data_IF_906598075527
#
_entry.id   IF_906598075527
#
_cell.length_a   1.000
_cell.length_b   1.000
_cell.length_c   1.000
_cell.angle_alpha   90.00
_cell.angle_beta   90.00
_cell.angle_gamma   90.00
#
_symmetry.space_group_name_H-M   'P 1'
#
loop_
_entity.id
_entity.type
_entity.pdbx_description
1 polymer ?
#
# COMPACT_ATOMS: atom_id res chain seq x y z
N UNK A 1 15.77 -1.23 17.49
CA UNK A 1 17.22 -1.53 16.94
C UNK A 1 16.75 -2.98 15.89
N UNK A 2 17.44 -3.00 14.94
CA UNK A 2 17.38 -4.35 14.06
C UNK A 2 18.54 -5.08 13.42
N UNK A 3 18.39 -6.32 13.01
CA UNK A 3 19.51 -7.44 12.77
C UNK A 3 19.41 -7.71 11.66
N UNK A 4 20.64 -7.34 11.21
CA UNK A 4 21.22 -8.06 9.77
C UNK A 4 21.31 -9.80 9.80
N UNK A 5 20.58 -10.22 9.04
CA UNK A 5 20.50 -11.80 9.28
C UNK A 5 20.85 -12.66 7.61
N UNK A 6 21.57 -13.57 8.45
CA UNK A 6 21.94 -14.41 7.33
C UNK A 6 21.02 -15.14 6.22
N UNK A 7 20.71 -14.79 5.53
CA UNK A 7 19.61 -15.57 4.90
C UNK A 7 19.33 -17.43 5.07
N UNK A 8 20.06 -18.10 4.50
CA UNK A 8 20.58 -19.57 4.65
C UNK A 8 20.68 -20.25 6.01
N UNK A 9 21.34 -19.22 6.85
CA UNK A 9 21.40 -19.57 8.67
C UNK A 9 20.80 -18.20 9.68
N UNK A 10 19.89 -18.44 10.05
CA UNK A 10 19.71 -17.10 10.99
C UNK A 10 19.67 -17.15 11.91
N UNK A 11 21.15 -18.13 12.33
CA UNK A 11 21.45 -17.89 13.92
C UNK A 11 22.67 -17.08 13.76
N UNK A 12 23.28 -16.76 12.48
CA UNK A 12 24.05 -15.90 12.27
C UNK A 12 23.55 -14.59 11.95
N UNK A 13 23.74 -13.38 13.07
CA UNK A 13 23.36 -12.27 12.77
C UNK A 13 24.20 -11.46 13.39
N UNK A 14 23.70 -9.92 13.15
CA UNK A 14 24.54 -9.18 13.78
C UNK A 14 23.58 -7.71 13.49
N UNK A 15 23.90 -6.29 14.81
CA UNK A 15 23.29 -5.42 15.00
C UNK A 15 22.92 -4.97 13.81
N UNK A 16 22.24 -4.33 12.53
CA UNK A 16 22.22 -3.29 11.69
C UNK A 16 23.51 -2.53 11.41
N UNK A 17 23.17 -2.06 12.33
CA UNK A 17 24.12 -0.95 12.91
C UNK A 17 25.46 -1.09 12.26
N UNK A 18 26.24 -2.22 12.92
CA UNK A 18 27.35 -2.85 12.92
C UNK A 18 28.09 -3.53 11.61
N UNK A 19 26.60 -3.68 11.06
CA UNK A 19 26.95 -4.57 9.52
C UNK A 19 26.87 -2.93 8.56
N UNK A 20 26.42 -1.91 8.73
CA UNK A 20 26.64 -1.00 7.62
C UNK A 20 27.95 -0.63 8.25
N UNK A 21 28.41 -0.25 9.41
CA UNK A 21 30.04 0.15 9.62
C UNK A 21 30.85 -0.81 8.51
N UNK A 22 30.75 -2.52 8.79
CA UNK A 22 31.59 -2.96 8.34
C UNK A 22 31.65 -2.92 6.65
N UNK A 23 29.86 -3.00 6.02
CA UNK A 23 30.08 -2.96 4.89
C UNK A 23 30.78 -1.47 4.10
N UNK A 24 30.68 0.02 4.93
CA UNK A 24 31.00 1.22 4.70
C UNK A 24 32.70 1.03 5.15
N UNK A 25 33.35 0.62 5.71
CA UNK A 25 34.77 0.40 5.83
C UNK A 25 35.27 -0.55 4.45
N UNK A 26 34.55 -1.20 4.42
CA UNK A 26 35.43 -2.20 3.08
C UNK A 26 35.33 -1.51 1.93
N UNK A 27 33.62 -1.23 1.43
CA UNK A 27 33.30 -0.62 0.25
C UNK A 27 33.00 0.77 0.10
N UNK A 28 33.19 1.46 0.94
CA UNK A 28 32.72 2.81 0.67
C UNK A 28 31.35 3.37 0.98
N UNK A 29 31.53 4.48 0.55
CA UNK A 29 29.48 5.05 1.03
C UNK A 29 28.55 4.10 0.17
N UNK A 30 28.28 3.82 0.76
CA UNK A 30 26.73 2.84 0.10
C UNK A 30 25.62 3.69 -0.30
N UNK A 31 25.66 3.42 -1.06
CA UNK A 31 23.97 4.39 -1.99
C UNK A 31 23.41 3.71 -3.19
N UNK A 32 22.13 3.89 -3.26
CA UNK A 32 21.67 2.62 -4.31
C UNK A 32 20.28 3.79 -5.04
N UNK A 33 20.16 3.89 -6.34
CA UNK A 33 18.72 4.57 -6.80
C UNK A 33 18.07 3.15 -7.50
N UNK A 34 16.54 3.44 -6.67
CA UNK A 34 15.36 2.98 -7.65
C UNK A 34 14.05 3.56 -8.61
N UNK A 35 14.03 2.62 -9.35
CA UNK A 35 12.54 3.21 -10.30
C UNK A 35 11.93 2.25 -10.20
N UNK A 36 10.45 2.78 -10.61
CA UNK A 36 8.98 1.65 -11.24
C UNK A 36 8.77 2.53 -12.51
N UNK A 37 8.13 1.92 -13.09
CA UNK A 37 7.52 2.42 -14.53
C UNK A 37 6.38 1.39 -14.73
N UNK A 38 4.92 2.21 -14.54
CA UNK A 38 3.74 0.95 -14.66
C UNK A 38 4.05 -0.17 -16.07
N UNK A 39 3.89 -1.23 -16.15
CA UNK A 39 3.34 -1.89 -16.87
C UNK A 39 3.03 -1.17 -18.63
N UNK A 40 3.29 -1.10 -19.53
CA UNK A 40 2.79 -0.16 -20.63
C UNK A 40 1.88 -0.97 -21.81
N UNK A 41 1.61 -2.50 -21.39
CA UNK A 41 1.09 -3.61 -22.23
C UNK A 41 -0.81 -3.73 -21.42
N UNK A 42 -1.11 -2.75 -20.22
CA UNK A 42 -2.09 -3.54 -19.79
C UNK A 42 -3.48 -2.38 -20.63
N UNK A 43 -3.70 -2.30 -21.21
CA UNK A 43 -4.78 -1.30 -22.19
C UNK A 43 -4.96 -2.39 -22.99
N UNK A 44 -5.69 -1.46 -23.67
CA UNK A 44 -6.71 -2.44 -24.90
C UNK A 44 -6.58 -1.50 -25.99
N UNK A 45 -6.37 -2.68 -26.88
CA UNK A 45 -5.43 -1.93 -28.51
C UNK A 45 -6.63 -1.39 -29.45
N UNK A 46 -7.21 -0.51 -28.93
CA UNK A 46 -8.12 0.34 -29.91
C UNK A 46 -8.57 1.72 -29.38
N UNK A 47 -9.06 2.80 -29.97
CA UNK A 47 -9.05 4.00 -29.95
C UNK A 47 -9.24 3.87 -28.24
N UNK A 48 -9.07 4.52 -27.91
CA UNK A 48 -9.00 4.89 -25.84
C UNK A 48 -9.43 3.79 -25.27
N UNK A 49 -8.51 2.70 -25.08
CA UNK A 49 -8.27 1.56 -24.69
C UNK A 49 -7.08 2.15 -23.45
N UNK A 50 -6.48 3.11 -23.34
CA UNK A 50 -5.23 3.49 -22.46
C UNK A 50 -6.65 4.22 -21.54
N UNK A 51 -7.62 4.85 -21.77
CA UNK A 51 -8.65 5.79 -20.56
C UNK A 51 -8.94 4.79 -19.87
N UNK A 52 -8.66 5.07 -18.15
CA UNK A 52 -8.95 4.19 -17.67
C UNK A 52 -8.31 3.15 -17.04
N UNK A 53 -7.12 2.80 -18.08
CA UNK A 53 -6.33 1.46 -18.14
C UNK A 53 -5.36 1.98 -16.22
N UNK A 54 -5.45 0.50 -15.91
CA UNK A 54 -4.53 0.55 -14.36
C UNK A 54 -3.96 -0.89 -14.79
N UNK A 55 -2.97 -1.22 -14.26
CA UNK A 55 -2.36 -2.45 -13.55
C UNK A 55 -3.19 -3.14 -12.14
N UNK A 56 -3.81 -2.53 -11.54
CA UNK A 56 -4.72 -2.80 -10.45
C UNK A 56 -5.86 -1.91 -10.43
N UNK A 57 -7.07 -2.37 -9.75
CA UNK A 57 -8.22 -1.60 -8.87
C UNK A 57 -8.71 -1.43 -7.48
N UNK A 58 -8.78 -0.64 -7.16
CA UNK A 58 -9.52 -0.97 -5.86
C UNK A 58 -10.77 -0.93 -5.70
N UNK A 59 -11.40 -1.83 -5.23
CA UNK A 59 -12.94 -1.57 -5.21
C UNK A 59 -13.42 -1.60 -3.95
N UNK A 60 -14.54 -1.11 -3.57
CA UNK A 60 -15.33 -0.68 -2.21
C UNK A 60 -16.70 -0.58 -1.96
N UNK A 61 -16.98 -1.63 -0.90
CA UNK A 61 -18.78 -1.69 -0.82
C UNK A 61 -18.64 -0.73 0.21
N UNK A 62 -20.15 -0.17 0.14
CA UNK A 62 -20.67 1.00 1.21
C UNK A 62 -21.70 0.78 1.37
N UNK A 63 -22.80 0.46 2.47
CA UNK A 63 -23.90 0.40 3.26
C UNK A 63 -24.09 1.62 3.94
N UNK A 64 -25.14 2.15 3.70
CA UNK A 64 -25.32 3.67 4.94
C UNK A 64 -26.71 3.13 4.95
N UNK A 65 -26.67 3.36 6.44
CA UNK A 65 -28.34 3.76 7.47
C UNK A 65 -28.90 4.88 7.68
N UNK A 66 -29.75 4.89 7.45
CA UNK A 66 -29.91 6.32 7.43
C UNK A 66 -31.37 6.56 7.95
N UNK A 67 -32.07 7.48 8.27
CA UNK A 67 -33.02 7.63 9.20
C UNK A 67 -33.71 9.34 8.42
N UNK A 68 -34.98 9.44 7.91
CA UNK A 68 -35.58 10.43 7.29
C UNK A 68 -36.59 10.78 8.04
N UNK A 69 -36.76 12.05 8.76
CA UNK A 69 -38.14 13.00 9.30
C UNK A 69 -38.84 13.32 8.01
N UNK A 70 -39.96 12.68 7.68
CA UNK A 70 -40.99 12.90 7.12
C UNK A 70 -41.85 14.18 6.70
N UNK A 71 -41.74 14.64 7.85
CA UNK A 71 -42.94 16.05 7.90
C UNK A 71 -41.87 17.12 7.49
N UNK A 72 -39.89 16.75 7.57
CA UNK A 72 -39.31 17.98 7.53
C UNK A 72 -38.51 17.57 6.59
N UNK A 73 -38.30 16.90 5.71
CA UNK A 73 -37.07 15.49 4.69
C UNK A 73 -35.94 15.49 4.67
N UNK A 74 -35.18 16.12 6.42
CA UNK A 74 -34.05 15.92 7.23
C UNK A 74 -33.93 14.16 7.50
N UNK A 75 -32.58 14.04 6.58
CA UNK A 75 -31.92 12.93 6.40
C UNK A 75 -30.76 13.16 7.74
N UNK A 76 -30.58 11.66 8.52
CA UNK A 76 -29.74 11.71 9.79
C UNK A 76 -29.51 10.41 9.44
N UNK A 77 -27.63 10.31 8.33
CA UNK A 77 -27.09 9.13 8.49
C UNK A 77 -26.20 8.42 10.18
N UNK A 78 -27.06 7.25 10.27
CA UNK A 78 -26.68 7.11 11.64
C UNK A 78 -25.64 6.15 11.93
N UNK A 79 -25.15 5.21 10.37
CA UNK A 79 -24.08 4.85 10.51
C UNK A 79 -23.77 4.47 9.02
N UNK A 80 -22.50 4.17 8.81
CA UNK A 80 -21.89 3.46 7.47
C UNK A 80 -20.93 2.60 7.51
N UNK A 81 -21.35 1.21 6.76
CA UNK A 81 -20.21 0.40 7.04
C UNK A 81 -19.67 0.32 5.49
N UNK A 82 -18.25 0.03 5.51
CA UNK A 82 -17.26 0.24 4.81
C UNK A 82 -16.37 -1.21 4.60
N UNK A 83 -16.75 -1.93 3.08
CA UNK A 83 -15.31 -2.79 3.06
C UNK A 83 -14.60 -2.32 1.83
N UNK A 84 -13.56 -1.91 1.82
CA UNK A 84 -12.77 -1.55 0.80
C UNK A 84 -11.47 -2.73 0.94
N UNK A 85 -11.72 -3.03 -0.85
CA UNK A 85 -10.06 -3.80 -1.79
C UNK A 85 -9.13 -2.72 -1.54
N UNK A 86 -7.78 -2.84 -1.05
CA UNK A 86 -6.96 -2.26 -0.90
C UNK A 86 -5.43 -2.86 -1.13
N UNK A 87 -5.60 -3.87 -1.34
CA UNK A 87 -5.01 -5.39 -1.55
C UNK A 87 -4.54 -5.79 -0.21
N UNK A 88 -2.89 -5.05 -0.43
CA UNK A 88 -2.53 -5.46 1.18
C UNK A 88 -2.17 -4.03 1.98
N UNK A 89 -2.94 -4.03 3.12
CA UNK A 89 -2.84 -3.08 4.49
C UNK A 89 -1.54 -3.05 4.65
N UNK A 90 -0.75 -1.76 4.03
CA UNK A 90 0.99 -1.68 4.87
C UNK A 90 0.80 -1.28 5.75
N UNK A 91 -0.26 -0.55 6.33
CA UNK A 91 -0.51 0.35 7.51
C UNK A 91 -1.91 0.16 7.67
N UNK A 92 -2.67 -0.69 8.81
CA UNK A 92 -3.88 -0.73 8.37
C UNK A 92 -4.78 0.48 9.16
N UNK A 93 -3.59 1.10 10.00
CA UNK A 93 -4.49 2.61 10.82
C UNK A 93 -4.49 3.28 9.63
N UNK A 94 -3.88 3.78 8.93
CA UNK A 94 -3.49 4.69 7.80
C UNK A 94 -4.59 4.01 6.53
N UNK A 95 -5.14 3.24 6.41
CA UNK A 95 -6.17 2.27 5.50
C UNK A 95 -7.64 3.19 6.25
N UNK A 96 -7.75 2.40 8.00
CA UNK A 96 -8.94 2.95 8.63
C UNK A 96 -9.44 4.43 8.54
N UNK A 97 -8.64 5.29 8.83
CA UNK A 97 -8.49 6.74 9.36
C UNK A 97 -8.94 7.48 8.03
#
# INVERSE_FOLDING_TARGET
EGFAVWAPDTSRQMPVAEAFNLAEAKFGTLGSTGWYNTPKDVHGDYRGGTIGASPAYSFTAHVAEVEVDVETGIVDVKKIWVAHDCGRALNPVLVEG
#
